data_IF_322400051823
#
_entry.id   IF_322400051823
#
_cell.length_a   1.000
_cell.length_b   1.000
_cell.length_c   1.000
_cell.angle_alpha   90.00
_cell.angle_beta   90.00
_cell.angle_gamma   90.00
#
_symmetry.space_group_name_H-M   'P 1'
#
loop_
_entity.id
_entity.type
_entity.pdbx_description
1 polymer ?
#
# COMPACT_ATOMS: atom_id res chain seq x y z
N UNK A 1 5.70 -7.97 1.97
CA UNK A 1 4.77 -8.14 1.10
C UNK A 1 4.68 -6.64 0.23
N UNK A 2 4.47 -5.51 1.05
CA UNK A 2 4.20 -4.34 0.82
C UNK A 2 5.53 -3.93 -0.01
N UNK A 3 7.11 -3.90 0.20
CA UNK A 3 8.09 -3.36 -0.37
C UNK A 3 8.13 -4.30 -1.35
N UNK A 4 8.02 -5.52 -2.01
CA UNK A 4 7.88 -6.23 -2.93
C UNK A 4 7.43 -5.36 -4.04
N UNK A 5 5.76 -5.37 -3.77
CA UNK A 5 4.61 -4.56 -4.46
C UNK A 5 5.52 -2.83 -5.00
N UNK A 6 6.02 -2.47 -3.50
CA UNK A 6 6.96 -1.35 -3.74
C UNK A 6 7.91 -1.66 -5.33
N UNK A 7 9.04 -2.16 -5.02
CA UNK A 7 9.54 -2.17 -6.29
C UNK A 7 9.36 -3.22 -7.41
N UNK A 8 7.77 -3.66 -7.47
CA UNK A 8 7.07 -3.92 -8.94
C UNK A 8 6.45 -2.65 -9.43
N UNK A 9 6.04 -1.55 -8.99
CA UNK A 9 5.63 -0.63 -9.13
C UNK A 9 7.00 0.61 -9.64
N UNK A 10 8.09 0.32 -9.03
CA UNK A 10 9.23 1.62 -8.47
C UNK A 10 10.28 0.96 -10.31
N UNK A 11 10.35 -0.39 -10.32
CA UNK A 11 11.09 -0.95 -11.25
C UNK A 11 11.15 -2.18 -11.85
N UNK A 12 10.02 -3.04 -11.78
CA UNK A 12 10.11 -4.18 -12.55
C UNK A 12 9.23 -4.20 -13.85
N UNK A 13 8.02 -3.71 -13.16
CA UNK A 13 6.40 -3.56 -14.44
C UNK A 13 6.73 -2.81 -14.93
N UNK A 14 6.09 -3.08 -16.14
CA UNK A 14 5.41 -2.01 -17.45
C UNK A 14 4.40 -1.16 -17.03
N UNK A 15 4.18 -0.28 -17.51
CA UNK A 15 2.60 0.47 -17.17
C UNK A 15 1.45 -0.62 -17.86
N UNK A 16 1.49 -1.51 -18.48
CA UNK A 16 0.97 -2.15 -18.83
C UNK A 16 0.59 -3.42 -17.85
N UNK A 17 1.39 -3.61 -17.55
CA UNK A 17 1.16 -4.42 -16.43
C UNK A 17 0.82 -4.47 -15.05
N UNK A 18 1.53 -3.22 -14.92
CA UNK A 18 0.83 -2.45 -13.42
C UNK A 18 -0.93 -1.99 -13.41
N UNK A 19 -1.44 -1.85 -14.78
CA UNK A 19 -2.66 -1.68 -14.78
C UNK A 19 -3.62 -2.54 -14.42
N UNK A 20 -3.02 -4.26 -14.85
CA UNK A 20 -3.54 -5.54 -14.82
C UNK A 20 -3.39 -5.66 -13.39
N UNK A 21 -2.41 -5.38 -12.49
CA UNK A 21 -1.88 -5.91 -11.25
C UNK A 21 -2.62 -5.27 -10.24
N UNK A 22 -2.51 -3.42 -10.78
CA UNK A 22 -3.55 -2.63 -10.07
C UNK A 22 -5.07 -2.92 -9.86
N UNK A 23 -5.52 -3.43 -10.83
CA UNK A 23 -7.05 -3.91 -11.08
C UNK A 23 -7.28 -5.21 -10.71
N UNK A 24 -6.38 -6.35 -10.45
CA UNK A 24 -6.33 -7.32 -9.49
C UNK A 24 -6.08 -6.86 -8.09
N UNK A 25 -5.10 -6.45 -7.66
CA UNK A 25 -5.55 -5.91 -6.27
C UNK A 25 -6.58 -5.10 -5.70
N UNK A 26 -7.25 -4.28 -6.48
CA UNK A 26 -8.24 -3.89 -6.54
C UNK A 26 -9.90 -4.68 -6.33
N UNK A 27 -9.82 -5.67 -7.18
CA UNK A 27 -11.12 -6.79 -7.12
C UNK A 27 -10.59 -8.02 -5.74
N UNK A 28 -9.46 -7.92 -5.65
CA UNK A 28 -8.87 -9.11 -4.56
C UNK A 28 -9.56 -10.41 -4.78
N UNK A 29 -9.68 -10.81 -5.96
CA UNK A 29 -10.52 -11.98 -6.30
C UNK A 29 -9.16 -12.85 -6.99
N UNK A 30 -9.17 -14.74 -6.28
CA UNK A 30 -8.25 -15.33 -7.01
C UNK A 30 -8.22 -15.99 -8.48
N UNK A 31 -8.83 -15.17 -9.05
CA UNK A 31 -9.14 -15.52 -10.58
C UNK A 31 -8.86 -14.77 -11.23
N UNK A 32 -8.23 -13.50 -10.28
CA UNK A 32 -7.74 -11.93 -11.35
C UNK A 32 -5.71 -13.04 -11.82
N UNK A 33 -5.20 -13.98 -10.85
CA UNK A 33 -4.05 -14.39 -10.93
C UNK A 33 -3.53 -14.78 -12.77
N UNK A 34 -4.83 -15.22 -13.33
CA UNK A 34 -4.47 -15.73 -14.98
C UNK A 34 -4.38 -14.84 -15.52
N UNK A 35 -4.55 -13.43 -15.29
CA UNK A 35 -4.40 -12.23 -16.16
C UNK A 35 -3.03 -11.73 -15.93
N UNK A 36 -2.30 -11.92 -15.07
CA UNK A 36 -0.89 -11.79 -14.61
C UNK A 36 0.25 -12.21 -15.10
N UNK A 37 1.10 -11.56 -15.18
CA UNK A 37 2.57 -12.20 -15.77
C UNK A 37 3.10 -12.89 -14.54
N UNK A 38 3.85 -13.74 -14.97
CA UNK A 38 4.30 -15.32 -13.78
C UNK A 38 5.05 -14.08 -12.31
N UNK A 39 5.63 -13.72 -12.53
CA UNK A 39 6.39 -12.93 -11.57
C UNK A 39 5.59 -12.18 -10.50
N UNK A 40 4.58 -11.35 -11.43
CA UNK A 40 3.69 -10.94 -10.53
C UNK A 40 2.69 -12.01 -10.05
N UNK A 41 1.85 -12.71 -10.58
CA UNK A 41 1.20 -14.24 -9.91
C UNK A 41 1.94 -14.31 -8.27
N UNK A 42 3.03 -14.98 -8.39
CA UNK A 42 3.40 -15.12 -7.07
C UNK A 42 3.55 -14.12 -6.26
N UNK A 43 3.68 -12.52 -6.20
CA UNK A 43 3.74 -12.10 -5.72
C UNK A 43 2.23 -11.27 -4.88
N UNK A 44 1.09 -11.37 -5.99
CA UNK A 44 -0.38 -11.30 -5.59
C UNK A 44 -1.22 -12.73 -4.62
N UNK A 45 -0.51 -13.64 -4.96
CA UNK A 45 -0.61 -15.27 -4.65
C UNK A 45 -0.44 -15.36 -3.05
N UNK A 46 0.70 -14.89 -3.11
CA UNK A 46 1.56 -14.73 -1.23
C UNK A 46 0.91 -13.59 -0.45
N UNK A 47 0.37 -11.82 -1.40
CA UNK A 47 -0.29 -11.11 -0.53
C UNK A 47 -1.84 -11.83 -0.33
N UNK A 48 -2.26 -12.47 -1.14
CA UNK A 48 -4.08 -13.52 -0.79
C UNK A 48 -3.59 -13.73 0.22
N UNK A 49 -2.23 -15.11 0.38
CA UNK A 49 -2.65 -15.98 1.69
C UNK A 49 -1.83 -15.39 2.51
N UNK A 50 -1.22 -14.15 2.91
CA UNK A 50 -0.59 -13.50 4.35
C UNK A 50 -2.36 -12.92 4.74
N UNK A 51 -2.80 -12.66 4.19
CA UNK A 51 -4.45 -11.50 4.42
C UNK A 51 -5.32 -12.88 4.70
N UNK A 52 -5.50 -13.61 3.80
CA UNK A 52 -6.24 -15.30 4.51
C UNK A 52 -5.64 -15.89 5.47
N UNK A 53 -4.29 -16.02 5.78
CA UNK A 53 -3.89 -16.56 6.92
C UNK A 53 -4.24 -15.52 8.40
N UNK A 54 -4.51 -13.88 8.15
CA UNK A 54 -4.23 -12.98 9.17
C UNK A 54 -5.94 -13.43 9.64
N UNK A 55 -6.79 -13.47 8.34
CA UNK A 55 -8.28 -12.99 8.39
C UNK A 55 -8.61 -14.40 9.19
N UNK A 56 -7.89 -15.76 9.05
CA UNK A 56 -8.19 -17.15 9.50
C UNK A 56 -8.33 -16.85 10.94
N UNK A 57 -6.82 -16.50 12.02
CA UNK A 57 -6.75 -15.66 12.61
C UNK A 57 -7.60 -15.04 14.01
N UNK A 58 -7.91 -13.90 12.93
CA UNK A 58 -8.90 -12.82 13.59
C UNK A 58 -10.72 -13.67 13.33
N UNK A 59 -10.89 -14.53 12.72
CA UNK A 59 -12.08 -15.26 12.66
C UNK A 59 -11.90 -16.40 14.07
N UNK A 60 -11.34 -16.70 14.33
CA UNK A 60 -11.38 -17.78 15.70
C UNK A 60 -11.76 -16.21 16.74
N UNK A 61 -11.50 -15.03 16.66
CA UNK A 61 -11.74 -13.95 17.88
C UNK A 61 -13.36 -13.13 17.51
N UNK A 62 -13.71 -13.76 16.62
CA UNK A 62 -15.18 -13.40 16.06
C UNK A 62 -14.85 -11.68 15.50
N UNK A 63 -13.14 -10.95 15.02
CA UNK A 63 -12.62 -9.98 14.73
C UNK A 63 -12.71 -10.00 13.31
N UNK A 64 -12.60 -11.02 12.30
CA UNK A 64 -12.35 -10.76 11.03
C UNK A 64 -12.66 -9.49 9.95
N UNK A 65 -13.98 -8.62 10.41
CA UNK A 65 -13.89 -7.16 10.20
C UNK A 65 -12.77 -6.19 10.39
N UNK A 66 -12.05 -6.87 11.14
CA UNK A 66 -10.68 -5.88 11.29
C UNK A 66 -9.90 -5.81 9.88
N UNK A 67 -10.06 -7.19 9.41
CA UNK A 67 -8.89 -7.37 7.99
C UNK A 67 -9.48 -6.71 7.06
N UNK A 68 -10.80 -6.61 7.46
CA UNK A 68 -11.45 -5.48 5.79
C UNK A 68 -10.60 -4.21 5.95
N UNK A 69 -10.37 -3.43 7.25
CA UNK A 69 -9.84 -2.18 6.68
C UNK A 69 -8.11 -2.30 6.58
N UNK A 70 -7.50 -3.17 6.85
CA UNK A 70 -5.87 -3.32 6.46
C UNK A 70 -6.31 -3.78 5.01
N UNK A 71 -7.00 -4.60 4.51
CA UNK A 71 -7.39 -4.91 3.09
C UNK A 71 -7.45 -3.51 2.03
N UNK A 72 -8.24 -2.84 2.92
CA UNK A 72 -8.92 -1.19 1.96
C UNK A 72 -7.79 -0.72 1.99
N UNK A 73 -6.65 -0.28 3.10
CA UNK A 73 -5.74 0.65 2.66
C UNK A 73 -4.38 -0.02 2.23
N UNK A 74 -4.15 -1.43 2.10
CA UNK A 74 -3.79 -1.85 1.06
C UNK A 74 -3.86 -1.67 -0.44
N UNK A 75 -5.28 -1.64 -0.90
CA UNK A 75 -5.74 -1.00 -2.19
C UNK A 75 -5.36 0.51 -2.70
N UNK A 76 -5.50 1.35 -1.47
CA UNK A 76 -5.53 2.43 -1.21
C UNK A 76 -4.08 3.18 -1.59
N UNK A 77 -2.90 2.15 -0.89
CA UNK A 77 -1.24 1.98 -1.09
C UNK A 77 -1.46 2.00 -2.33
N UNK A 78 -1.75 0.75 -3.07
CA UNK A 78 -1.61 0.52 -4.40
C UNK A 78 -1.92 1.57 -5.50
N UNK A 79 -3.12 2.10 -5.56
CA UNK A 79 -3.81 2.87 -6.13
C UNK A 79 -2.39 4.53 -6.39
N UNK A 80 -2.12 4.65 -4.77
CA UNK A 80 -0.92 5.56 -4.84
C UNK A 80 0.39 5.40 -5.55
N UNK A 81 0.74 3.90 -5.62
CA UNK A 81 2.56 3.36 -6.58
C UNK A 81 1.93 3.70 -8.05
N UNK A 82 0.26 3.34 -8.29
CA UNK A 82 -0.05 3.55 -9.60
C UNK A 82 -0.03 5.03 -10.42
N UNK A 83 -0.47 5.99 -9.78
CA UNK A 83 -0.55 7.07 -9.90
C UNK A 83 1.12 8.01 -10.01
N UNK A 84 2.05 7.11 -9.02
CA UNK A 84 3.23 7.85 -8.91
C UNK A 84 4.44 6.94 -10.20
N UNK A 85 4.11 5.61 -10.49
CA UNK A 85 4.48 4.78 -11.56
C UNK A 85 4.11 5.67 -12.83
N UNK A 86 2.98 5.95 -13.32
CA UNK A 86 2.25 6.81 -14.35
C UNK A 86 2.98 8.34 -14.61
N UNK A 87 3.55 8.71 -13.44
CA UNK A 87 4.54 9.94 -13.09
C UNK A 87 5.58 10.14 -13.46
N UNK A 88 6.29 8.76 -13.37
CA UNK A 88 7.42 8.64 -13.57
C UNK A 88 7.36 8.13 -15.20
N UNK A 89 7.14 7.57 -15.77
CA UNK A 89 6.92 7.34 -17.08
C UNK A 89 6.61 8.04 -18.24
N UNK A 90 5.69 8.79 -17.80
CA UNK A 90 5.28 10.39 -18.51
C UNK A 90 5.96 11.00 -18.58
N UNK A 91 7.11 10.88 -17.68
CA UNK A 91 8.43 12.44 -17.32
C UNK A 91 7.37 13.46 -16.37
N UNK A 92 6.18 13.33 -15.95
CA UNK A 92 5.59 14.39 -15.61
C UNK A 92 6.37 14.87 -14.21
N UNK A 93 5.97 15.84 -14.09
CA UNK A 93 6.90 16.55 -12.67
C UNK A 93 5.54 17.25 -12.23
N UNK A 94 4.39 16.85 -11.07
CA UNK A 94 3.65 17.59 -10.25
C UNK A 94 3.87 18.89 -9.76
N UNK A 95 3.16 19.35 -9.42
CA UNK A 95 3.16 20.79 -8.48
C UNK A 95 2.91 19.74 -7.27
N UNK A 96 3.61 20.63 -5.92
CA UNK A 96 4.26 20.20 -4.41
C UNK A 96 2.10 20.14 -4.32
N UNK A 97 1.31 20.37 -4.43
CA UNK A 97 0.23 20.18 -3.91
C UNK A 97 -0.01 18.92 -4.20
N UNK A 98 -0.15 18.44 -5.59
CA UNK A 98 -0.41 17.08 -6.05
C UNK A 98 0.27 16.44 -5.74
N UNK A 99 1.55 16.55 -5.93
CA UNK A 99 2.79 15.20 -5.40
C UNK A 99 2.13 14.89 -4.17
N UNK A 100 2.12 15.93 -2.58
CA UNK A 100 1.38 15.06 -2.01
C UNK A 100 0.95 14.75 -1.61
N UNK A 101 -0.64 14.94 -2.16
CA UNK A 101 -1.61 14.04 -2.47
C UNK A 101 -1.10 12.52 -2.78
N UNK A 102 -0.48 12.20 -3.49
CA UNK A 102 0.20 11.00 -3.81
C UNK A 102 1.30 10.38 -2.93
N UNK A 103 1.94 10.94 -2.75
CA UNK A 103 3.41 10.78 -1.88
C UNK A 103 2.79 10.38 -0.31
N UNK A 104 1.83 11.23 0.10
CA UNK A 104 1.41 10.77 1.72
C UNK A 104 0.92 9.45 1.27
N UNK A 105 -0.27 8.96 0.84
CA UNK A 105 -0.49 7.80 1.17
C UNK A 105 0.94 6.37 0.11
N UNK A 106 1.43 6.93 -0.60
CA UNK A 106 2.76 6.74 -0.97
C UNK A 106 3.21 5.87 0.18
N UNK A 107 3.45 6.58 1.34
CA UNK A 107 4.89 6.57 2.59
C UNK A 107 3.99 5.26 3.36
N UNK A 108 3.13 4.56 3.01
CA UNK A 108 2.77 3.70 3.28
C UNK A 108 2.25 3.65 4.86
N UNK A 109 2.56 4.71 5.03
CA UNK A 109 2.47 4.67 6.83
C UNK A 109 1.00 4.62 7.58
N UNK A 110 -0.16 5.09 6.93
CA UNK A 110 -1.68 4.82 6.57
C UNK A 110 -1.61 3.42 7.07
N UNK A 111 -1.49 2.29 5.85
CA UNK A 111 -1.37 1.30 5.68
C UNK A 111 -0.98 0.38 7.09
N UNK A 112 0.32 0.55 7.38
CA UNK A 112 1.19 -0.22 8.73
C UNK A 112 0.57 -0.19 9.79
N UNK A 113 -0.18 1.74 9.87
CA UNK A 113 -0.98 1.91 11.32
C UNK A 113 -2.01 1.09 11.30
N UNK A 114 -2.67 1.07 10.42
CA UNK A 114 -4.12 0.41 10.10
C UNK A 114 -4.20 -1.51 9.99
N UNK A 115 -2.75 -1.90 9.47
CA UNK A 115 -2.67 -3.32 9.91
C UNK A 115 -1.98 -3.58 10.93
N UNK A 116 -1.28 -2.74 11.59
CA UNK A 116 -0.80 -2.83 12.88
C UNK A 116 -2.12 -3.41 14.09
N UNK A 117 -2.85 -2.31 14.15
CA UNK A 117 -4.32 -2.41 14.58
C UNK A 117 -5.38 -3.59 14.92
N UNK A 118 -4.97 -4.65 13.32
CA UNK A 118 -5.69 -6.16 13.38
C UNK A 118 -5.09 -6.80 14.71
N UNK A 119 -4.18 -6.57 14.65
CA UNK A 119 -3.48 -7.99 15.79
C UNK A 119 -3.41 -7.06 17.02
N UNK A 120 -3.62 -6.33 17.04
CA UNK A 120 -3.99 -6.10 18.76
C UNK A 120 -5.32 -5.97 19.57
N UNK A 121 -5.16 -6.92 20.45
CA UNK A 121 -6.25 -7.36 21.24
C UNK A 121 -7.15 -6.50 21.55
N UNK A 122 -7.75 -6.17 22.86
CA UNK A 122 -9.08 -6.17 22.86
C UNK A 122 -9.54 -4.14 22.97
N UNK A 123 -7.91 -3.87 22.91
CA UNK A 123 -8.35 -2.32 23.31
C UNK A 123 -8.30 -1.61 21.35
N UNK A 124 -8.33 -2.51 20.76
CA UNK A 124 -8.78 -2.16 19.38
C UNK A 124 -10.20 -2.47 19.17
N UNK A 125 -11.35 -1.21 18.81
CA UNK A 125 -12.63 -1.43 18.77
C UNK A 125 -12.79 -1.08 17.08
N UNK A 126 -14.32 -0.81 16.94
CA UNK A 126 -14.50 -0.68 15.57
C UNK A 126 -14.60 0.51 15.28
N UNK A 127 -14.45 1.53 16.29
CA UNK A 127 -14.68 3.15 16.77
C UNK A 127 -12.99 3.80 16.28
N UNK A 128 -12.20 2.78 16.69
CA UNK A 128 -10.80 3.10 16.74
C UNK A 128 -10.29 3.08 14.83
N UNK A 129 -10.71 2.09 14.07
CA UNK A 129 -10.53 1.85 13.00
C UNK A 129 -11.54 3.35 12.35
N UNK A 130 -12.73 3.51 12.41
CA UNK A 130 -13.01 4.31 11.93
C UNK A 130 -12.12 5.72 11.98
N UNK A 131 -12.25 5.74 13.26
CA UNK A 131 -11.00 6.92 14.01
C UNK A 131 -9.84 7.22 12.65
N UNK A 132 -9.15 5.94 12.78
CA UNK A 132 -7.89 6.23 11.84
C UNK A 132 -8.18 6.18 10.39
N UNK A 133 -9.40 5.83 9.94
CA UNK A 133 -9.80 6.32 8.35
C UNK A 133 -9.92 7.35 7.97
N UNK A 134 -10.68 7.93 9.43
CA UNK A 134 -10.70 9.44 9.19
C UNK A 134 -9.52 10.81 9.11
N UNK A 135 -8.57 9.62 8.81
CA UNK A 135 -7.48 10.71 8.56
C UNK A 135 -7.02 11.88 9.94
N UNK A 136 -6.81 11.10 11.04
CA UNK A 136 -6.40 12.09 12.28
C UNK A 136 -5.48 12.69 12.21
N UNK A 137 -4.90 14.05 12.36
CA UNK A 137 -3.72 14.69 12.41
C UNK A 137 -2.55 14.30 12.55
N UNK A 138 -2.31 13.19 13.57
CA UNK A 138 -1.57 12.25 13.96
C UNK A 138 -0.56 11.61 13.22
N UNK A 139 -1.64 10.77 12.78
CA UNK A 139 -1.35 9.70 11.15
C UNK A 139 -0.86 10.95 10.13
N UNK A 140 -1.38 11.95 9.38
CA UNK A 140 -1.45 12.63 8.79
C UNK A 140 0.26 13.57 9.21
N UNK A 141 0.68 13.34 10.49
CA UNK A 141 2.08 13.97 10.50
C UNK A 141 2.84 13.04 10.04
N UNK A 142 2.20 11.72 10.64
CA UNK A 142 3.31 10.61 10.87
C UNK A 142 3.78 10.30 9.17
N UNK A 143 2.72 10.57 8.50
CA UNK A 143 2.83 9.93 6.97
C UNK A 143 4.22 11.56 6.57
N UNK A 144 3.88 12.33 6.54
CA UNK A 144 4.74 13.58 6.29
C UNK A 144 6.08 13.76 6.42
N UNK A 145 6.37 13.13 7.95
CA UNK A 145 7.55 12.55 8.30
C UNK A 145 8.26 11.97 7.86
N UNK A 146 7.33 10.79 7.13
CA UNK A 146 8.30 9.47 7.01
C UNK A 146 8.42 10.17 5.41
N UNK A 147 7.73 10.11 4.75
CA UNK A 147 7.77 10.70 3.30
C UNK A 147 8.85 11.63 3.03
N UNK A 148 8.83 12.82 3.76
CA UNK A 148 9.94 13.82 3.63
C UNK A 148 11.13 13.32 3.41
N UNK A 149 11.19 12.73 4.93
CA UNK A 149 12.54 12.07 5.45
C UNK A 149 13.37 10.85 4.61
N UNK A 150 12.31 10.05 3.67
CA UNK A 150 12.72 9.37 2.81
C UNK A 150 12.93 9.72 1.38
N UNK A 151 12.50 10.92 1.21
CA UNK A 151 12.88 11.64 0.08
C UNK A 151 13.82 12.55 0.21
N UNK A 152 14.78 12.71 1.33
CA UNK A 152 15.68 13.30 1.60
C UNK A 152 16.84 12.40 1.72
N UNK A 153 16.24 11.12 2.36
CA UNK A 153 17.76 10.30 2.24
C UNK A 153 17.87 9.61 0.84
N UNK A 154 16.79 9.36 0.15
CA UNK A 154 17.36 8.43 -1.29
C UNK A 154 17.56 9.82 -1.91
N UNK A 155 17.78 10.72 -2.13
CA UNK A 155 18.15 11.89 -3.19
C UNK A 155 19.96 11.79 -2.62
N UNK A 156 19.94 11.32 -1.57
CA UNK A 156 21.62 11.69 -1.34
C UNK A 156 22.23 10.41 -1.57
N UNK A 157 21.00 9.34 -1.56
CA UNK A 157 22.39 8.25 -2.22
C UNK A 157 22.72 8.62 -3.56
N UNK A 158 21.46 8.94 -4.85
CA UNK A 158 22.05 9.03 -6.03
C UNK A 158 23.06 10.13 -5.95
N UNK A 159 23.06 10.95 -5.41
CA UNK A 159 24.42 11.58 -5.65
C UNK A 159 26.14 10.97 -5.53
N UNK A 160 25.70 9.91 -4.47
CA UNK A 160 27.14 9.13 -3.94
C UNK A 160 27.70 7.86 -5.10
N UNK A 161 26.36 7.53 -5.74
CA UNK A 161 27.03 6.73 -6.99
C UNK A 161 26.95 6.80 -8.34
N UNK A 162 27.02 8.78 -8.66
CA UNK A 162 27.41 9.58 -9.40
C UNK A 162 28.66 10.06 -9.41
#
# INVERSE_FOLDING_TARGET
MTSIIDDIYDVYGTLEELVLFTDAIERWEKNALDQLPEYMKLCYQALLDVYDMIDEEMAKEGKSYRVNYAKSEMKNLVKAYFEEAKWYHEGYVPSMEEYMRVALPTSGYKMVATTSLVGMGDLVTKEGFKWLSSDPLILEAASVICRLMDDMASHKVRYIND
#
